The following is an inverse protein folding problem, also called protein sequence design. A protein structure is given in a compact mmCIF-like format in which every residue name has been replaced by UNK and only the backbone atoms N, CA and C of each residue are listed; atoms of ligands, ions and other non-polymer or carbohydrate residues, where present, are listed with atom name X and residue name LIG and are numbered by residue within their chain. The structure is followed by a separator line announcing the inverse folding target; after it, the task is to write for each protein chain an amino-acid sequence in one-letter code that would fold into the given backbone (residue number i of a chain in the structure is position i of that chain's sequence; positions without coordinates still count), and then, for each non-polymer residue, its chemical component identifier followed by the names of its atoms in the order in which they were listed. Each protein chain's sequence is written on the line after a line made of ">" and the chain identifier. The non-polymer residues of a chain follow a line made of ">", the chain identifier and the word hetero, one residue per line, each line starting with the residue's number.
data_IF_291885541648
#
_entry.id   IF_291885541648
#
_cell.length_a   1.000
_cell.length_b   1.000
_cell.length_c   1.000
_cell.angle_alpha   90.00
_cell.angle_beta   90.00
_cell.angle_gamma   90.00
#
_symmetry.space_group_name_H-M   'P 1'
#
loop_
_entity.id
_entity.type
_entity.pdbx_description
1 polymer ?
#
# COMPACT_ATOMS: atom_id res chain seq x y z
N UNK A 1 22.55 30.52 7.12
CA UNK A 1 21.46 30.26 7.72
C UNK A 1 20.97 29.02 7.31
N UNK A 2 21.17 27.90 8.03
CA UNK A 2 20.76 26.24 7.82
C UNK A 2 19.09 26.47 7.54
N UNK A 3 18.27 26.10 6.73
CA UNK A 3 17.32 25.77 6.40
C UNK A 3 16.95 25.22 7.68
N UNK A 4 15.76 25.40 8.78
CA UNK A 4 15.29 24.79 9.83
C UNK A 4 14.15 23.36 9.46
N UNK A 5 14.54 22.17 9.55
CA UNK A 5 13.77 20.98 8.97
C UNK A 5 12.74 20.69 9.27
N UNK A 6 11.52 20.73 8.39
CA UNK A 6 10.37 21.06 8.29
C UNK A 6 9.72 19.53 9.42
N UNK A 7 8.98 19.78 10.17
CA UNK A 7 8.29 18.78 11.26
C UNK A 7 7.96 17.24 10.78
N UNK A 8 7.44 16.73 10.17
CA UNK A 8 6.99 15.59 9.61
C UNK A 8 6.54 14.98 8.28
N UNK A 9 7.52 14.83 7.48
CA UNK A 9 7.74 14.15 6.38
C UNK A 9 9.00 13.35 6.44
N UNK A 10 9.92 13.42 7.60
CA UNK A 10 11.44 12.77 7.42
C UNK A 10 11.86 11.99 8.71
N UNK A 11 10.44 11.30 9.40
CA UNK A 11 10.81 10.01 10.50
C UNK A 11 11.12 9.02 9.90
N UNK A 12 10.28 8.58 8.94
CA UNK A 12 10.54 7.12 8.38
C UNK A 12 10.99 7.43 7.02
N UNK A 13 11.71 6.30 6.48
CA UNK A 13 11.84 6.12 5.32
C UNK A 13 10.93 5.07 4.63
N UNK A 14 11.48 4.91 3.38
CA UNK A 14 10.56 3.94 2.59
C UNK A 14 10.88 2.43 2.77
N UNK A 15 12.01 1.98 3.59
CA UNK A 15 11.96 1.07 3.62
C UNK A 15 11.20 0.29 5.13
N UNK A 16 11.31 1.71 6.24
CA UNK A 16 10.98 1.74 7.52
C UNK A 16 8.78 1.82 7.16
N UNK A 17 8.60 2.62 6.21
CA UNK A 17 7.07 2.15 6.24
C UNK A 17 6.95 0.73 5.43
N UNK A 18 7.49 0.01 4.51
CA UNK A 18 7.44 -1.33 3.69
C UNK A 18 7.43 -2.29 5.17
N UNK A 19 8.37 -2.27 6.55
CA UNK A 19 8.33 -2.49 7.58
C UNK A 19 6.97 -2.73 8.44
N UNK A 20 6.53 -1.19 8.50
CA UNK A 20 5.31 -0.75 9.36
C UNK A 20 4.90 -1.79 8.38
N UNK A 21 4.22 -1.94 6.76
CA UNK A 21 2.91 -2.65 6.25
C UNK A 21 3.13 -4.19 6.70
N UNK A 22 4.45 -4.39 6.42
CA UNK A 22 4.59 -5.54 6.25
C UNK A 22 4.24 -6.66 7.94
N UNK A 23 4.34 -5.53 9.04
CA UNK A 23 4.17 -5.49 10.70
C UNK A 23 2.45 -5.81 10.79
N UNK A 24 1.85 -4.99 9.93
CA UNK A 24 0.73 -4.83 9.89
C UNK A 24 -0.06 -5.86 9.28
N UNK A 25 0.26 -6.47 8.23
CA UNK A 25 0.02 -7.59 7.18
C UNK A 25 -0.54 -8.90 8.50
N UNK A 26 0.95 -9.01 9.20
CA UNK A 26 0.98 -9.75 10.28
C UNK A 26 -0.13 -9.54 11.71
N UNK A 27 -1.04 -8.89 11.38
CA UNK A 27 -1.82 -8.57 12.20
C UNK A 27 -1.73 -7.21 13.57
N UNK A 28 -0.10 -7.15 13.47
CA UNK A 28 0.29 -5.85 14.15
C UNK A 28 -0.47 -4.53 14.96
N UNK A 29 -1.10 -4.44 15.84
CA UNK A 29 -1.84 -3.26 16.24
C UNK A 29 -1.32 -1.76 15.59
N UNK A 30 -2.09 -0.96 15.54
CA UNK A 30 -1.61 0.01 14.70
C UNK A 30 -0.83 1.27 16.06
N UNK A 31 -1.69 1.13 17.34
CA UNK A 31 -0.98 1.46 18.41
C UNK A 31 0.82 1.04 18.77
N UNK A 32 0.84 -0.28 18.73
CA UNK A 32 1.70 -1.05 18.65
C UNK A 32 2.77 -0.70 17.81
N UNK A 33 2.67 -0.19 16.59
CA UNK A 33 3.05 -0.17 15.36
C UNK A 33 3.83 1.88 15.53
N UNK A 34 3.03 2.10 16.41
CA UNK A 34 3.41 3.83 16.27
C UNK A 34 4.29 4.23 17.17
N UNK A 35 4.25 2.97 18.55
CA UNK A 35 4.95 3.45 19.36
C UNK A 35 6.56 2.70 19.24
N UNK A 36 6.57 1.11 18.66
CA UNK A 36 7.57 1.40 18.13
C UNK A 36 8.45 2.16 16.79
N UNK A 37 7.72 2.65 16.50
CA UNK A 37 8.14 3.86 15.29
C UNK A 37 8.49 5.20 15.87
N UNK A 38 8.32 5.50 16.92
CA UNK A 38 8.28 6.49 17.14
C UNK A 38 7.40 7.74 16.57
N UNK A 39 5.63 7.05 16.32
CA UNK A 39 5.54 8.33 15.12
C UNK A 39 3.96 8.29 15.71
N UNK A 40 3.04 9.27 15.06
CA UNK A 40 2.05 9.00 15.45
C UNK A 40 1.00 7.83 14.66
N UNK A 41 0.01 7.08 15.43
CA UNK A 41 -1.06 6.43 14.94
C UNK A 41 -1.56 6.68 13.67
N UNK A 42 -1.86 8.36 13.73
CA UNK A 42 -2.22 8.81 12.53
C UNK A 42 -0.96 8.25 11.53
N UNK A 43 0.00 8.46 11.48
CA UNK A 43 1.06 8.48 10.02
C UNK A 43 1.48 7.11 9.96
N UNK A 44 0.81 6.08 11.00
CA UNK A 44 1.04 4.92 10.51
C UNK A 44 0.12 4.59 9.51
N UNK A 45 -1.06 4.64 10.03
CA UNK A 45 -2.25 4.93 9.01
C UNK A 45 -2.16 4.85 7.76
N UNK A 46 -1.67 6.27 7.65
CA UNK A 46 -1.11 6.90 6.32
C UNK A 46 -0.10 5.90 5.93
N UNK A 47 0.50 5.37 5.98
CA UNK A 47 1.30 4.51 5.69
C UNK A 47 0.94 2.86 4.96
N UNK A 48 0.22 2.73 6.09
CA UNK A 48 -0.56 1.45 5.58
C UNK A 48 -1.96 1.42 4.61
N UNK A 49 -2.49 2.49 4.61
CA UNK A 49 -3.37 3.21 3.40
C UNK A 49 -2.95 3.86 2.01
N UNK A 50 -1.41 3.43 2.19
CA UNK A 50 -0.51 4.29 0.70
C UNK A 50 -0.50 5.31 0.64
N UNK A 51 -1.74 5.92 1.31
CA UNK A 51 -1.50 7.95 1.55
C UNK A 51 -0.19 8.49 2.24
N UNK A 52 0.78 7.80 2.26
CA UNK A 52 2.03 8.25 2.86
C UNK A 52 3.06 7.47 2.51
N UNK A 53 4.05 7.91 2.20
CA UNK A 53 5.53 6.48 1.44
C UNK A 53 5.31 5.71 0.74
N UNK A 54 4.55 5.95 -0.40
CA UNK A 54 3.97 5.21 -1.59
C UNK A 54 5.28 4.55 -1.91
N UNK A 55 4.94 3.16 -2.29
CA UNK A 55 6.18 2.09 -2.94
C UNK A 55 6.38 2.61 -3.96
N UNK A 56 7.59 2.96 -4.77
CA UNK A 56 7.84 3.00 -6.16
C UNK A 56 7.53 2.39 -6.92
N UNK A 57 6.97 2.82 -8.21
CA UNK A 57 6.05 1.84 -8.79
C UNK A 57 4.81 1.26 -8.25
N UNK A 58 3.92 1.98 -8.03
CA UNK A 58 2.89 1.70 -7.42
C UNK A 58 2.07 2.74 -8.31
N UNK A 59 0.71 1.60 -9.20
CA UNK A 59 0.15 1.82 -10.05
C UNK A 59 -1.12 2.23 -9.52
N UNK A 60 -2.19 3.19 -9.40
CA UNK A 60 -3.38 3.19 -9.36
C UNK A 60 -4.35 3.29 -10.44
N UNK A 61 -5.17 2.19 -10.29
CA UNK A 61 -6.30 1.91 -11.37
C UNK A 61 -7.50 3.22 -10.92
N UNK A 62 -8.57 2.95 -11.35
CA UNK A 62 -9.91 3.74 -11.73
C UNK A 62 -10.81 2.77 -12.30
N UNK A 63 -11.37 1.47 -11.45
CA UNK A 63 -12.01 0.67 -12.25
C UNK A 63 -13.65 1.18 -12.04
N UNK A 64 -14.25 1.28 -13.20
CA UNK A 64 -15.65 1.10 -13.36
C UNK A 64 -16.54 0.36 -12.30
N UNK A 65 -17.11 0.38 -11.72
CA UNK A 65 -17.76 -0.06 -10.40
C UNK A 65 -18.17 -1.76 -10.93
N UNK A 66 -18.68 -1.90 -12.27
CA UNK A 66 -18.80 -3.36 -12.66
C UNK A 66 -17.65 -4.04 -12.66
N UNK A 67 -16.82 -3.52 -12.68
CA UNK A 67 -15.46 -4.15 -12.95
C UNK A 67 -14.63 -4.38 -11.99
N UNK A 68 -14.79 -3.56 -11.43
CA UNK A 68 -14.42 -3.65 -9.25
C UNK A 68 -15.36 -4.87 -9.04
N UNK A 69 -16.68 -4.85 -8.54
CA UNK A 69 -17.52 -6.10 -8.13
C UNK A 69 -17.13 -7.30 -9.17
N UNK A 70 -17.02 -7.24 -10.09
CA UNK A 70 -16.33 -8.44 -10.88
C UNK A 70 -14.80 -9.18 -10.26
N UNK A 71 -14.10 -8.27 -10.45
CA UNK A 71 -12.70 -8.67 -9.60
C UNK A 71 -13.01 -9.07 -8.09
N UNK A 72 -13.90 -8.25 -7.19
CA UNK A 72 -13.77 -9.28 -6.08
C UNK A 72 -14.44 -10.53 -6.03
N UNK A 73 -15.53 -10.67 -6.90
CA UNK A 73 -16.31 -11.98 -7.05
C UNK A 73 -15.00 -13.12 -7.05
N UNK A 74 -13.82 -12.71 -8.59
CA UNK A 74 -13.71 -13.75 -9.11
C UNK A 74 -12.59 -14.01 -7.80
N UNK A 75 -11.65 -13.11 -6.96
CA UNK A 75 -11.15 -13.37 -5.94
C UNK A 75 -11.40 -14.01 -4.91
N UNK A 76 -13.19 -14.03 -4.22
CA UNK A 76 -13.23 -14.68 -3.26
C UNK A 76 -13.36 -15.78 -3.77
N UNK A 77 -14.00 -15.78 -5.04
CA UNK A 77 -14.10 -17.40 -5.78
C UNK A 77 -12.58 -18.09 -6.06
N UNK A 78 -12.20 -17.71 -6.11
CA UNK A 78 -10.39 -17.92 -6.36
C UNK A 78 -9.70 -17.91 -4.66
N UNK A 79 -10.33 -17.73 -3.21
CA UNK A 79 -9.53 -17.32 -1.98
C UNK A 79 -8.50 -16.90 -1.91
N UNK A 80 -7.96 -15.47 -3.14
CA UNK A 80 -6.86 -14.76 -3.89
C UNK A 80 -7.43 -13.34 -2.87
N UNK A 81 -6.30 -12.78 -2.78
CA UNK A 81 -6.29 -10.73 -2.47
C UNK A 81 -6.89 -9.90 -3.86
N UNK A 82 -7.59 -9.19 -3.70
CA UNK A 82 -8.02 -8.59 -4.46
C UNK A 82 -6.99 -7.85 -5.53
N UNK A 83 -5.96 -7.12 -4.66
CA UNK A 83 -5.19 -6.71 -5.24
C UNK A 83 -4.15 -7.83 -6.37
N UNK A 84 -3.76 -8.62 -5.33
CA UNK A 84 -2.91 -9.69 -6.03
C UNK A 84 -3.37 -10.24 -7.35
N UNK A 85 -5.01 -10.65 -7.70
CA UNK A 85 -5.32 -10.69 -8.64
C UNK A 85 -5.13 -9.53 -9.88
N UNK A 86 -5.77 -8.23 -8.98
CA UNK A 86 -5.49 -7.15 -10.25
C UNK A 86 -4.15 -7.26 -10.96
N UNK A 87 -2.99 -7.31 -10.17
CA UNK A 87 -1.44 -7.36 -10.25
C UNK A 87 -1.03 -8.60 -11.59
N UNK A 88 -1.46 -9.71 -11.20
CA UNK A 88 -1.50 -10.31 -12.65
C UNK A 88 -2.41 -10.53 -13.95
N UNK A 89 -3.62 -9.98 -13.42
CA UNK A 89 -4.27 -9.79 -14.83
C UNK A 89 -3.69 -8.44 -15.31
N UNK A 90 -3.16 -7.34 -15.12
CA UNK A 90 -2.40 -6.14 -15.32
C UNK A 90 -1.14 -6.96 -16.24
N UNK A 91 -0.24 -8.16 -15.39
CA UNK A 91 0.69 -8.32 -15.96
C UNK A 91 0.44 -8.97 -17.71
N UNK A 92 -0.54 -9.72 -17.34
CA UNK A 92 -0.97 -10.59 -19.09
C UNK A 92 -1.38 -9.21 -19.80
N UNK A 93 -2.05 -8.46 -19.43
CA UNK A 93 -2.51 -7.24 -20.68
C UNK A 93 -1.12 -6.62 -21.15
N UNK A 94 -0.29 -6.31 -20.09
CA UNK A 94 1.04 -5.58 -20.78
C UNK A 94 1.96 -6.58 -21.40
N UNK A 95 1.83 -8.02 -21.30
CA UNK A 95 2.52 -8.82 -21.88
C UNK A 95 2.02 -9.27 -23.31
N UNK A 96 0.24 -9.37 -23.38
CA UNK A 96 -0.29 -9.40 -24.32
C UNK A 96 0.11 -8.07 -25.78
N UNK A 97 0.43 -6.91 -25.02
CA UNK A 97 0.14 -5.74 -25.87
C UNK A 97 1.64 -5.15 -26.21
N UNK A 98 2.66 -6.44 -25.90
CA UNK A 98 4.72 -6.58 -25.73
C UNK A 98 4.40 -6.79 -27.15
N UNK A 99 4.07 -6.91 -28.19
CA UNK A 99 4.38 -7.29 -29.45
C UNK A 99 3.57 -6.62 -30.70
#
# INVERSE_FOLDING_TARGET
>A
MDPRPHPFPGKLTLDQAAEVRRLRARGRPLAELAERFGVAKSSVSAIVHLKAHEPPGTLRLELPAGELDLLRQIAADENVQVEGLAAKLLVEVLRSRAW
#
